data_IF_892135141566
#
_entry.id   IF_892135141566
#
_cell.length_a   1.000
_cell.length_b   1.000
_cell.length_c   1.000
_cell.angle_alpha   90.00
_cell.angle_beta   90.00
_cell.angle_gamma   90.00
#
_symmetry.space_group_name_H-M   'P 1'
#
loop_
_entity.id
_entity.type
_entity.pdbx_description
1 polymer ?
#
# COMPACT_ATOMS: atom_id res chain seq x y z
N UNK A 1 -12.28 20.29 24.07
CA UNK A 1 -11.11 20.07 22.47
C UNK A 1 -11.02 18.69 22.96
N UNK A 2 -11.92 17.66 22.70
CA UNK A 2 -11.84 16.11 23.05
C UNK A 2 -10.78 15.22 21.50
N UNK A 3 -10.11 14.95 21.87
CA UNK A 3 -9.19 14.23 20.83
C UNK A 3 -9.85 13.08 20.35
N UNK A 4 -10.60 13.15 19.10
CA UNK A 4 -10.98 11.78 18.18
C UNK A 4 -9.74 10.84 18.36
N UNK A 5 -10.71 9.86 19.11
CA UNK A 5 -9.50 8.61 18.50
C UNK A 5 -9.72 8.37 17.54
N UNK A 6 -9.56 8.66 16.18
CA UNK A 6 -9.55 8.03 15.11
C UNK A 6 -9.25 6.27 15.35
N UNK A 7 -10.35 5.28 15.33
CA UNK A 7 -9.85 4.09 15.30
C UNK A 7 -8.84 3.85 14.02
N UNK A 8 -7.57 3.21 14.39
CA UNK A 8 -6.66 3.19 13.54
C UNK A 8 -6.99 1.44 13.06
N UNK A 9 -7.29 0.97 11.83
CA UNK A 9 -7.28 0.14 11.62
C UNK A 9 -6.32 -0.80 11.93
N UNK A 10 -6.90 -2.39 12.39
CA UNK A 10 -5.65 -3.24 13.28
C UNK A 10 -5.55 -4.17 11.75
N UNK A 11 -4.14 -3.94 11.53
CA UNK A 11 -3.92 -4.90 11.07
C UNK A 11 -3.72 -6.66 10.86
N UNK A 12 -4.88 -7.50 10.93
CA UNK A 12 -4.92 -8.62 10.85
C UNK A 12 -4.38 -9.74 9.96
N UNK A 13 -3.15 -10.17 10.17
CA UNK A 13 -2.84 -11.27 9.07
C UNK A 13 -2.27 -13.00 9.37
N UNK A 14 -3.94 -13.47 9.00
CA UNK A 14 -4.00 -14.76 9.41
C UNK A 14 -3.09 -15.72 8.17
N UNK A 15 -2.49 -15.42 7.52
CA UNK A 15 -1.49 -16.44 6.40
C UNK A 15 -0.30 -16.31 7.19
N UNK A 16 0.68 -17.04 6.24
CA UNK A 16 2.09 -17.45 5.97
C UNK A 16 2.88 -15.84 5.85
N UNK A 17 2.12 -15.59 5.02
CA UNK A 17 2.40 -14.32 4.02
C UNK A 17 3.41 -13.44 4.81
N UNK A 18 4.56 -12.48 4.25
CA UNK A 18 5.56 -11.30 4.74
C UNK A 18 4.72 -10.00 4.46
N UNK A 19 4.62 -9.29 4.96
CA UNK A 19 4.20 -7.77 4.67
C UNK A 19 5.51 -6.88 5.14
N UNK A 20 5.96 -6.76 4.18
CA UNK A 20 7.05 -4.91 4.79
C UNK A 20 5.90 -4.15 4.97
N UNK A 21 6.54 -2.98 5.84
CA UNK A 21 6.09 -1.75 6.35
C UNK A 21 6.26 -0.89 5.07
N UNK A 22 5.35 -0.36 4.44
CA UNK A 22 5.52 0.86 3.80
C UNK A 22 4.57 2.33 3.70
N UNK A 23 4.68 2.43 5.56
CA UNK A 23 3.99 3.43 5.83
C UNK A 23 4.27 4.59 5.87
N UNK A 24 5.68 4.85 5.01
CA UNK A 24 6.21 6.12 4.78
C UNK A 24 6.20 6.79 3.22
N UNK A 25 4.75 5.83 2.65
CA UNK A 25 4.92 6.49 1.37
C UNK A 25 3.19 7.06 1.84
N UNK A 26 2.70 8.05 1.08
CA UNK A 26 2.00 9.33 1.29
C UNK A 26 0.56 8.62 0.25
N UNK A 27 1.70 7.96 -0.91
CA UNK A 27 0.62 7.23 -1.95
C UNK A 27 1.51 6.47 -2.94
N UNK A 28 0.81 5.31 -3.15
CA UNK A 28 1.38 4.19 -4.29
C UNK A 28 -0.06 4.48 -5.48
N UNK A 29 0.77 4.47 -6.82
CA UNK A 29 0.13 4.70 -8.21
C UNK A 29 0.72 3.04 -8.89
N UNK A 30 -0.39 2.66 -9.70
CA UNK A 30 -0.21 1.70 -10.44
C UNK A 30 -0.46 2.17 -11.80
N UNK A 31 -0.37 1.94 -13.05
CA UNK A 31 -0.81 2.47 -14.35
C UNK A 31 -0.96 1.26 -15.32
N UNK A 32 -1.89 0.70 -15.99
CA UNK A 32 -2.06 -0.27 -16.50
C UNK A 32 -2.05 0.30 -18.59
N UNK A 33 -1.92 -1.24 -19.57
CA UNK A 33 -1.88 -0.51 -20.20
C UNK A 33 -2.67 0.31 -20.73
N UNK A 34 -4.22 -0.07 -20.84
CA UNK A 34 -5.44 0.39 -20.98
C UNK A 34 -5.44 1.78 -20.69
N UNK A 35 -4.23 2.28 -19.60
CA UNK A 35 -4.54 4.06 -18.96
C UNK A 35 -4.96 4.24 -17.87
N UNK A 36 -5.46 2.74 -17.32
CA UNK A 36 -6.21 3.19 -16.02
C UNK A 36 -5.04 3.12 -15.54
N UNK A 37 -5.91 4.10 -13.64
CA UNK A 37 -4.59 4.47 -12.89
C UNK A 37 -5.67 3.80 -11.50
N UNK A 38 -4.87 3.20 -10.60
CA UNK A 38 -5.47 2.60 -9.26
C UNK A 38 -4.01 3.14 -8.50
N UNK A 39 -4.87 4.47 -7.76
CA UNK A 39 -4.21 4.92 -6.79
C UNK A 39 -4.82 4.71 -5.27
N UNK A 40 -3.72 4.04 -4.74
CA UNK A 40 -3.81 4.08 -3.05
C UNK A 40 -2.85 5.06 -2.01
N UNK A 41 -3.92 5.29 -1.10
CA UNK A 41 -3.54 6.75 -0.74
C UNK A 41 -3.07 5.84 1.17
N UNK A 42 -2.03 6.65 1.83
CA UNK A 42 -1.84 6.17 2.98
C UNK A 42 -1.46 4.56 3.13
N UNK A 43 -0.83 4.11 2.17
CA UNK A 43 -0.84 2.59 1.87
C UNK A 43 0.30 2.11 3.50
N UNK A 44 -0.06 1.04 4.21
CA UNK A 44 0.99 0.47 5.34
C UNK A 44 1.71 -0.36 5.08
N UNK A 45 0.92 -1.78 4.62
CA UNK A 45 1.57 -2.50 4.50
C UNK A 45 1.88 -3.65 3.26
N UNK A 46 2.86 -3.90 2.82
CA UNK A 46 3.02 -4.61 1.32
C UNK A 46 3.69 -5.94 1.30
N UNK A 47 2.63 -6.70 0.96
CA UNK A 47 3.12 -8.33 0.42
C UNK A 47 3.13 -8.31 -1.26
N UNK A 48 4.11 -8.70 -1.71
CA UNK A 48 4.53 -9.07 -3.11
C UNK A 48 4.33 -10.21 -3.47
N UNK A 49 3.38 -10.97 -4.24
CA UNK A 49 3.09 -12.40 -4.65
C UNK A 49 4.56 -12.67 -5.63
N UNK A 50 4.51 -14.02 -5.44
CA UNK A 50 5.65 -14.81 -6.83
C UNK A 50 5.15 -14.61 -8.34
N UNK A 51 3.87 -14.48 -7.99
CA UNK A 51 3.57 -14.21 -9.52
C UNK A 51 3.21 -12.08 -10.03
N UNK A 52 3.88 -11.55 -8.95
CA UNK A 52 4.17 -10.37 -9.20
C UNK A 52 2.86 -9.24 -8.52
N UNK A 53 1.84 -9.93 -8.10
CA UNK A 53 0.94 -9.39 -7.56
C UNK A 53 1.21 -8.86 -6.16
N UNK A 54 0.55 -7.28 -5.87
CA UNK A 54 0.34 -6.66 -5.43
C UNK A 54 -0.38 -6.87 -3.90
N UNK A 55 -0.61 -6.87 -3.11
CA UNK A 55 -1.25 -7.07 -1.54
C UNK A 55 -0.83 -5.71 -0.65
N UNK A 56 -2.30 -4.96 -0.48
CA UNK A 56 -1.39 -3.67 0.48
C UNK A 56 -2.96 -3.46 0.96
N UNK A 57 -2.30 -2.88 2.41
CA UNK A 57 -3.45 -2.63 3.70
C UNK A 57 -3.10 -1.25 3.69
N UNK A 58 -4.01 -0.17 3.80
CA UNK A 58 -4.02 0.69 3.38
C UNK A 58 -4.67 1.60 5.25
N UNK A 59 -4.30 2.52 5.32
CA UNK A 59 -4.99 3.31 6.74
C UNK A 59 -6.36 3.52 6.73
N UNK A 60 -7.13 3.30 5.93
CA UNK A 60 -8.44 3.26 6.06
C UNK A 60 -9.07 1.51 6.40
N UNK A 61 -8.07 0.81 6.24
CA UNK A 61 -8.18 -0.61 6.70
C UNK A 61 -8.53 -1.41 5.77
N UNK A 62 -8.70 -0.68 4.42
CA UNK A 62 -9.22 -1.52 3.40
C UNK A 62 -8.10 -2.00 2.83
N UNK A 63 -7.91 -3.45 1.95
CA UNK A 63 -6.70 -4.53 1.69
C UNK A 63 -7.19 -4.90 0.04
N UNK A 64 -6.17 -4.13 -0.04
CA UNK A 64 -6.75 -4.03 -1.80
C UNK A 64 -5.45 -5.22 -2.34
N UNK A 65 -5.73 -6.02 -3.39
CA UNK A 65 -4.96 -6.56 -4.63
C UNK A 65 -5.16 -6.04 -5.88
N UNK A 66 -3.88 -5.83 -6.12
CA UNK A 66 -3.03 -5.32 -7.49
C UNK A 66 -2.90 -6.53 -8.38
N UNK A 67 -3.18 -6.77 -9.46
CA UNK A 67 -3.18 -8.11 -10.20
C UNK A 67 -1.64 -7.78 -10.82
N UNK A 68 -1.03 -8.35 -11.63
CA UNK A 68 0.40 -8.33 -12.51
C UNK A 68 -0.26 -7.36 -14.07
N UNK A 69 0.16 -7.04 -14.62
CA UNK A 69 0.27 -6.37 -15.86
C UNK A 69 -0.12 -4.92 -15.59
N UNK A 70 0.43 -3.98 -15.03
CA UNK A 70 0.73 -3.06 -14.59
C UNK A 70 2.13 -3.07 -15.31
N UNK A 71 2.24 -1.58 -16.40
CA UNK A 71 3.51 -0.99 -16.90
C UNK A 71 4.39 -0.14 -16.50
N UNK A 72 3.27 0.56 -15.08
CA UNK A 72 4.41 1.37 -14.32
C UNK A 72 3.99 1.60 -13.11
N UNK A 73 4.95 1.39 -12.04
CA UNK A 73 4.45 1.18 -10.48
C UNK A 73 5.67 2.86 -10.05
N UNK A 74 4.40 3.40 -9.21
CA UNK A 74 5.64 4.99 -9.09
C UNK A 74 4.69 5.23 -7.48
N UNK A 75 5.54 5.55 -6.41
CA UNK A 75 4.73 6.00 -5.31
C UNK A 75 5.49 7.42 -4.40
N UNK A 76 5.13 8.20 -3.88
CA UNK A 76 5.78 9.21 -3.08
C UNK A 76 5.74 9.05 -1.79
N UNK A 77 6.83 9.52 -1.32
CA UNK A 77 6.81 9.32 0.30
C UNK A 77 6.34 10.70 1.52
N UNK A 78 6.27 10.95 2.50
CA UNK A 78 6.06 11.45 3.30
C UNK A 78 7.46 12.37 3.23
N UNK A 79 7.29 13.99 3.66
CA UNK A 79 8.32 14.36 3.65
C UNK A 79 9.15 14.28 4.60
N UNK A 80 10.54 13.94 4.32
CA UNK A 80 11.81 13.60 5.41
C UNK A 80 11.83 11.84 5.69
N UNK A 81 10.63 10.96 4.63
CA UNK A 81 10.80 9.83 4.89
C UNK A 81 11.89 9.12 3.88
N UNK A 82 12.05 7.75 4.30
CA UNK A 82 12.74 6.64 3.06
C UNK A 82 11.91 6.86 1.66
N UNK A 83 12.50 6.96 0.81
CA UNK A 83 12.33 6.97 -0.61
C UNK A 83 11.75 5.08 -1.48
N UNK A 84 12.50 4.53 -0.04
CA UNK A 84 12.68 3.03 -0.79
C UNK A 84 12.73 2.50 0.78
N UNK A 85 12.00 1.16 0.43
CA UNK A 85 12.13 0.33 1.93
C UNK A 85 12.71 -1.18 1.47
N UNK A 86 13.07 -2.03 2.78
CA UNK A 86 13.50 -3.60 1.99
C UNK A 86 12.23 -4.55 2.53
#
# INVERSE_FOLDING_TARGET
MATRVTDVPEFKNATDLEFADISSEQWREYQFLGGEKIRISAPLKLNVSESRGHRIFDANGISHYIPPGWIHLKWKVKNGAPNFVK
#
